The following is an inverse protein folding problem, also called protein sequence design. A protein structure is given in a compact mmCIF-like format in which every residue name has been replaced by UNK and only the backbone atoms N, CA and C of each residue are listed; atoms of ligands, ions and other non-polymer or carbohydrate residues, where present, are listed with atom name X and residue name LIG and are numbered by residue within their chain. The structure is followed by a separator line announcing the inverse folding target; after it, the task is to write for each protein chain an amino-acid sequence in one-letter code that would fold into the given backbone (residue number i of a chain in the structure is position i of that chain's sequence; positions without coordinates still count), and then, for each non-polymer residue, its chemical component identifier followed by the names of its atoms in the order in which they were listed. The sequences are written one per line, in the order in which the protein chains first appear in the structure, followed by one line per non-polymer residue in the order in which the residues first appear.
data_IF_691587831698
#
_entry.id   IF_691587831698
#
_cell.length_a   1.000
_cell.length_b   1.000
_cell.length_c   1.000
_cell.angle_alpha   90.00
_cell.angle_beta   90.00
_cell.angle_gamma   90.00
#
_symmetry.space_group_name_H-M   'P 1'
#
loop_
_entity.id
_entity.type
_entity.pdbx_description
1 polymer ?
#
# COMPACT_ATOMS: atom_id res chain seq x y z
N UNK A 1 -8.82 -3.12 14.43
CA UNK A 1 -8.60 -3.91 13.63
C UNK A 1 -7.80 -3.92 12.84
N UNK A 2 -6.83 -4.47 12.12
CA UNK A 2 -5.98 -4.28 11.21
C UNK A 2 -5.95 -5.46 10.05
N UNK A 3 -5.85 -5.19 9.09
CA UNK A 3 -5.77 -6.17 7.49
C UNK A 3 -5.25 -5.87 6.45
N UNK A 4 -4.27 -6.57 6.07
CA UNK A 4 -3.74 -5.87 4.62
C UNK A 4 -2.35 -7.43 4.31
N UNK A 5 -1.08 -6.77 3.64
CA UNK A 5 -0.41 -7.65 2.91
C UNK A 5 0.52 -7.76 3.75
N UNK A 6 1.64 -8.39 3.49
CA UNK A 6 2.95 -8.48 4.31
C UNK A 6 3.92 -7.10 5.08
N UNK A 7 3.29 -5.85 4.77
CA UNK A 7 3.76 -4.91 5.62
C UNK A 7 2.96 -4.55 6.74
N UNK A 8 1.64 -5.22 7.13
CA UNK A 8 1.31 -5.51 8.18
C UNK A 8 1.47 -7.06 9.12
N UNK A 9 1.81 -8.04 7.78
CA UNK A 9 2.11 -9.53 8.20
C UNK A 9 2.70 -10.19 9.58
N UNK A 10 2.40 -10.68 10.19
CA UNK A 10 3.38 -11.02 11.61
C UNK A 10 4.19 -11.62 11.00
N UNK A 11 3.86 -12.47 9.83
CA UNK A 11 4.92 -14.03 9.06
C UNK A 11 6.04 -13.02 8.54
N UNK A 12 5.69 -11.82 8.58
CA UNK A 12 7.22 -11.08 7.66
C UNK A 12 7.82 -10.56 8.67
N UNK A 13 7.46 -10.47 9.87
CA UNK A 13 7.92 -9.49 10.70
C UNK A 13 8.83 -10.31 11.61
N UNK A 14 9.67 -11.52 11.37
CA UNK A 14 10.32 -12.48 12.39
C UNK A 14 11.97 -11.62 11.95
N UNK A 15 12.37 -11.05 11.55
CA UNK A 15 13.56 -10.64 11.21
C UNK A 15 13.83 -8.89 11.05
N UNK A 16 12.83 -8.32 10.61
CA UNK A 16 13.00 -7.15 9.32
C UNK A 16 12.11 -5.77 9.97
N UNK A 17 11.43 -5.43 11.27
CA UNK A 17 10.37 -4.86 11.46
C UNK A 17 8.99 -5.25 10.44
N UNK A 18 8.02 -4.93 10.96
CA UNK A 18 6.50 -4.63 10.41
C UNK A 18 5.97 -3.03 10.83
N UNK A 19 5.33 -2.82 10.02
CA UNK A 19 4.65 -1.22 10.06
C UNK A 19 3.89 -1.55 11.12
N UNK A 20 2.23 -2.85 11.26
CA UNK A 20 1.91 -2.04 12.54
C UNK A 20 2.35 -2.84 13.33
N UNK A 21 3.42 -3.51 14.06
CA UNK A 21 4.05 -3.65 15.30
C UNK A 21 5.09 -2.03 15.69
N UNK A 22 5.20 -1.38 14.50
CA UNK A 22 6.24 -0.61 14.85
C UNK A 22 5.45 0.85 15.08
N UNK A 23 3.75 0.53 14.85
CA UNK A 23 2.95 1.77 15.68
C UNK A 23 3.16 2.61 16.72
N UNK A 24 3.37 3.93 17.36
CA UNK A 24 3.28 3.94 18.79
C UNK A 24 2.22 5.25 19.14
N UNK A 25 1.46 4.79 19.81
CA UNK A 25 0.41 5.67 20.44
C UNK A 25 0.29 5.75 21.49
N UNK A 26 0.14 7.20 22.20
CA UNK A 26 0.04 7.79 23.34
C UNK A 26 -0.89 7.01 24.48
N UNK A 27 -1.96 6.83 23.68
CA UNK A 27 -3.12 5.79 24.71
C UNK A 27 -2.53 4.48 24.50
N UNK A 28 -2.58 3.54 25.72
CA UNK A 28 -2.89 2.08 25.40
C UNK A 28 -3.51 1.62 24.32
N UNK A 29 -3.12 0.63 22.93
CA UNK A 29 -4.31 0.56 21.97
C UNK A 29 -4.02 -1.20 22.17
N UNK A 30 -4.66 -1.77 21.33
CA UNK A 30 -4.79 -3.12 21.08
C UNK A 30 -4.95 -3.16 19.64
N UNK A 31 -4.22 -3.88 19.04
CA UNK A 31 -4.72 -4.36 17.45
C UNK A 31 -4.69 -5.60 17.05
N UNK A 32 -5.85 -6.15 16.80
CA UNK A 32 -6.18 -7.45 16.18
C UNK A 32 -6.29 -7.28 14.97
N UNK A 33 -4.68 -8.26 14.21
CA UNK A 33 -4.36 -8.42 13.08
C UNK A 33 -4.76 -9.72 12.65
N UNK A 34 -5.12 -9.51 11.27
CA UNK A 34 -5.68 -10.26 10.31
C UNK A 34 -5.03 -10.82 9.39
N UNK A 35 -4.07 -9.64 9.09
CA UNK A 35 -3.08 -9.46 7.69
C UNK A 35 -2.40 -10.84 7.08
N UNK A 36 -2.10 -11.11 6.30
CA UNK A 36 -2.09 -12.34 5.73
C UNK A 36 -0.54 -12.08 4.61
N UNK A 37 0.44 -12.69 4.05
CA UNK A 37 1.22 -11.92 2.59
C UNK A 37 0.57 -12.33 1.91
N UNK A 38 1.19 -11.56 0.77
CA UNK A 38 0.69 -11.46 -0.79
C UNK A 38 -0.57 -11.13 -0.31
N UNK A 39 -1.34 -10.94 0.25
CA UNK A 39 -3.05 -10.57 0.23
C UNK A 39 -3.38 -8.83 -0.78
N UNK A 40 -4.53 -9.70 -1.66
CA UNK A 40 -4.66 -8.37 -2.80
C UNK A 40 -5.87 -7.95 -2.14
N UNK A 41 -6.15 -7.21 -2.85
CA UNK A 41 -7.72 -6.09 -2.09
C UNK A 41 -8.83 -6.97 -2.62
N UNK A 42 -8.93 -7.86 -3.31
CA UNK A 42 -10.29 -9.00 -3.41
C UNK A 42 -10.06 -9.50 -2.76
N UNK A 43 -8.93 -10.28 -2.42
CA UNK A 43 -9.06 -11.54 -0.87
C UNK A 43 -9.39 -10.93 0.25
N UNK A 44 -8.76 -9.95 0.57
CA UNK A 44 -8.93 -8.88 1.64
C UNK A 44 -11.19 -8.45 1.92
N UNK A 45 -11.72 -8.51 0.75
CA UNK A 45 -13.04 -8.43 1.39
C UNK A 45 -13.92 -9.49 0.70
N UNK A 46 -13.00 -10.83 0.48
CA UNK A 46 -13.71 -11.87 0.06
C UNK A 46 -13.90 -13.20 1.20
N UNK A 47 -15.36 -13.27 1.52
CA UNK A 47 -16.08 -14.22 2.30
C UNK A 47 -14.92 -15.37 2.57
N UNK A 48 -14.32 -16.09 1.60
CA UNK A 48 -14.05 -16.92 1.67
C UNK A 48 -12.35 -16.97 1.29
N UNK A 49 -12.07 -16.13 1.27
CA UNK A 49 -10.22 -15.78 1.20
C UNK A 49 -10.02 -15.17 2.88
N UNK A 50 -10.86 -14.32 3.35
CA UNK A 50 -10.64 -13.13 4.27
C UNK A 50 -11.50 -13.73 5.31
N UNK A 51 -12.28 -14.67 5.88
CA UNK A 51 -13.24 -14.90 6.37
C UNK A 51 -13.82 -14.36 7.76
N UNK A 52 -12.32 -14.46 8.70
CA UNK A 52 -12.43 -13.98 10.04
C UNK A 52 -12.75 -12.29 9.92
N UNK A 53 -11.98 -11.85 8.96
CA UNK A 53 -11.79 -10.11 8.78
C UNK A 53 -12.84 -9.70 8.37
N UNK A 54 -13.34 -10.35 7.68
CA UNK A 54 -15.08 -9.89 6.46
C UNK A 54 -15.73 -10.52 7.97
N UNK A 55 -15.76 -10.98 8.60
CA UNK A 55 -17.05 -11.12 9.70
C UNK A 55 -16.71 -10.07 10.84
N UNK A 56 -15.47 -10.27 11.39
CA UNK A 56 -15.18 -9.23 12.46
C UNK A 56 -15.27 -7.73 11.97
N UNK A 57 -15.31 -7.42 10.89
CA UNK A 57 -15.75 -6.40 9.97
C UNK A 57 -17.30 -6.01 9.99
N UNK A 58 -17.93 -7.25 9.44
CA UNK A 58 -19.30 -6.97 8.84
C UNK A 58 -20.50 -7.18 9.92
N UNK A 59 -20.45 -7.98 10.43
CA UNK A 59 -21.03 -9.12 11.28
C UNK A 59 -21.72 -8.35 12.67
N UNK A 60 -23.19 -8.35 12.64
CA UNK A 60 -23.82 -7.91 13.68
C UNK A 60 -22.78 -8.13 15.18
N UNK A 61 -23.02 -9.27 15.19
CA UNK A 61 -22.50 -10.15 16.71
C UNK A 61 -20.97 -9.24 16.82
N UNK A 62 -20.33 -9.08 15.72
CA UNK A 62 -18.74 -8.88 16.04
C UNK A 62 -18.43 -7.60 16.91
N UNK A 63 -17.10 -7.16 17.78
CA UNK A 63 -16.95 -6.42 18.56
C UNK A 63 -16.78 -5.26 17.56
N UNK A 64 -17.06 -3.72 18.21
CA UNK A 64 -17.42 -2.33 17.81
C UNK A 64 -15.49 -2.18 17.83
N UNK A 65 -15.08 -1.56 17.11
CA UNK A 65 -13.40 -1.30 16.31
C UNK A 65 -13.60 0.45 16.74
N UNK A 66 -12.65 1.29 17.29
CA UNK A 66 -12.32 2.49 17.57
C UNK A 66 -11.93 2.90 15.84
N UNK A 67 -11.01 1.91 15.29
CA UNK A 67 -10.23 2.29 13.97
C UNK A 67 -9.87 1.07 13.37
N UNK A 68 -10.28 0.92 11.98
CA UNK A 68 -9.50 -0.19 10.64
C UNK A 68 -8.49 0.29 10.15
N UNK A 69 -6.96 -0.41 10.13
CA UNK A 69 -6.03 0.03 9.69
C UNK A 69 -5.46 -0.75 8.80
N UNK A 70 -5.59 -0.75 7.26
CA UNK A 70 -5.14 -1.01 6.45
C UNK A 70 -4.14 -1.02 5.43
N UNK A 71 -3.82 -1.92 5.10
CA UNK A 71 -2.49 -2.16 4.03
C UNK A 71 -2.71 -2.71 3.22
N UNK A 72 -3.48 -2.41 2.27
CA UNK A 72 -3.83 -2.76 0.52
C UNK A 72 -3.68 -2.05 -0.76
N UNK A 73 -3.36 -2.87 -1.81
CA UNK A 73 -3.44 -2.05 -3.13
C UNK A 73 -1.75 -2.21 -3.42
N UNK A 74 -0.84 -2.49 -2.54
CA UNK A 74 0.43 -2.48 -2.80
C UNK A 74 0.84 -4.24 -4.12
N UNK A 75 -0.33 -4.96 -3.77
CA UNK A 75 0.29 -6.27 -4.10
C UNK A 75 -0.37 -6.37 -5.45
N UNK A 76 -1.52 -5.30 -5.48
CA UNK A 76 -2.95 -5.00 -6.78
C UNK A 76 -1.67 -4.57 -8.29
N UNK A 77 -0.90 -3.55 -7.60
CA UNK A 77 0.31 -2.73 -8.24
C UNK A 77 1.42 -3.60 -8.87
N UNK A 78 1.40 -4.48 -7.68
CA UNK A 78 2.62 -5.41 -8.42
C UNK A 78 2.04 -6.38 -9.22
N UNK A 79 1.17 -6.97 -9.00
CA UNK A 79 0.73 -8.25 -9.56
C UNK A 79 0.27 -8.19 -11.13
N UNK A 80 -0.28 -6.34 -10.88
CA UNK A 80 -0.23 -6.03 -12.78
C UNK A 80 0.77 -5.24 -12.76
N UNK A 81 1.67 -4.82 -12.69
CA UNK A 81 3.12 -4.88 -12.83
C UNK A 81 3.56 -5.98 -13.95
N UNK A 82 3.29 -7.07 -12.68
CA UNK A 82 4.29 -8.90 -13.21
C UNK A 82 3.18 -9.05 -14.40
N UNK A 83 2.25 -8.99 -14.79
CA UNK A 83 1.54 -9.51 -15.79
C UNK A 83 2.01 -9.67 -17.08
N UNK A 84 2.46 -10.67 -17.85
CA UNK A 84 3.40 -10.41 -18.78
C UNK A 84 2.96 -9.54 -20.05
N UNK A 85 3.73 -9.74 -21.43
CA UNK A 85 3.33 -9.45 -22.72
C UNK A 85 2.27 -10.19 -22.99
N UNK A 86 2.67 -11.49 -22.89
CA UNK A 86 2.27 -12.49 -23.54
C UNK A 86 2.11 -13.81 -22.65
N UNK A 87 1.11 -14.44 -23.12
CA UNK A 87 0.90 -15.99 -21.89
C UNK A 87 1.75 -16.65 -22.17
N UNK A 88 1.64 -17.70 -21.83
CA UNK A 88 3.04 -18.69 -22.21
C UNK A 88 2.20 -19.76 -23.56
N UNK A 89 0.86 -19.83 -23.95
CA UNK A 89 0.35 -20.07 -24.97
C UNK A 89 1.10 -19.29 -26.67
N UNK A 90 1.89 -18.17 -25.92
CA UNK A 90 1.69 -16.80 -26.88
C UNK A 90 0.74 -16.06 -27.13
N UNK A 91 -0.34 -16.06 -26.89
CA UNK A 91 -1.25 -15.05 -26.38
C UNK A 91 -0.99 -13.60 -25.91
N UNK A 92 -1.22 -13.08 -26.49
CA UNK A 92 -1.08 -11.07 -26.46
C UNK A 92 -2.36 -11.29 -24.82
N UNK A 93 -1.47 -10.21 -23.84
CA UNK A 93 -1.95 -9.81 -22.99
C UNK A 93 -2.17 -8.11 -23.42
N UNK A 94 -3.47 -7.92 -23.52
CA UNK A 94 -4.09 -6.49 -23.80
C UNK A 94 -3.56 -5.60 -22.88
N UNK A 95 -3.48 -4.21 -23.39
CA UNK A 95 -2.41 -3.16 -22.44
C UNK A 95 -3.59 -2.79 -21.09
N UNK A 96 -4.77 -3.20 -20.96
CA UNK A 96 -5.98 -3.29 -20.13
C UNK A 96 -5.46 -3.94 -18.95
N UNK A 97 -4.79 -5.26 -19.43
CA UNK A 97 -5.11 -5.83 -18.22
C UNK A 97 -3.41 -6.17 -18.04
N UNK A 98 -2.35 -5.22 -18.23
CA UNK A 98 -0.94 -4.74 -17.72
C UNK A 98 -0.32 -3.46 -17.25
N UNK A 99 0.45 -3.18 -16.21
CA UNK A 99 0.93 -1.79 -15.91
C UNK A 99 1.99 -1.09 -17.37
N UNK A 100 2.95 -2.46 -17.72
CA UNK A 100 3.79 -2.01 -18.38
C UNK A 100 3.43 -2.35 -19.77
N UNK A 101 4.29 -1.30 -20.63
CA UNK A 101 4.45 -1.08 -22.34
C UNK A 101 5.11 -2.04 -22.70
N UNK A 102 5.36 -2.62 -23.66
CA UNK A 102 6.49 -3.59 -25.08
C UNK A 102 7.13 -2.39 -24.95
N UNK A 103 8.59 -2.66 -26.01
CA UNK A 103 9.19 -1.56 -26.38
C UNK A 103 8.52 -1.07 -27.76
N UNK A 104 7.46 -1.97 -28.22
CA UNK A 104 6.72 -1.87 -29.69
C UNK A 104 5.56 -0.85 -29.38
N UNK A 105 5.36 -0.84 -27.91
CA UNK A 105 3.94 -0.01 -27.61
C UNK A 105 4.52 1.38 -26.55
N UNK A 106 5.86 1.88 -26.74
CA UNK A 106 6.26 2.91 -25.74
C UNK A 106 6.29 4.17 -26.30
N UNK A 107 5.47 4.85 -25.62
CA UNK A 107 5.30 6.31 -26.31
C UNK A 107 6.29 6.84 -27.23
N UNK A 108 6.46 8.70 -27.17
CA UNK A 108 7.52 9.26 -27.61
C UNK A 108 8.77 9.80 -26.33
N UNK A 109 9.98 9.52 -26.64
CA UNK A 109 10.65 9.81 -25.75
C UNK A 109 10.26 11.51 -24.65
N UNK A 110 9.69 12.41 -25.39
CA UNK A 110 9.14 13.28 -24.26
C UNK A 110 8.49 13.01 -23.74
N UNK A 111 7.49 11.51 -23.45
CA UNK A 111 7.08 11.24 -22.45
C UNK A 111 7.47 10.77 -21.26
N UNK A 112 8.70 10.98 -20.83
CA UNK A 112 9.51 10.90 -20.20
C UNK A 112 9.61 9.36 -19.59
N UNK A 113 9.22 8.88 -18.26
CA UNK A 113 9.10 7.32 -17.94
C UNK A 113 7.74 7.01 -18.09
N UNK A 114 6.69 8.01 -17.87
CA UNK A 114 5.32 7.66 -18.87
C UNK A 114 5.10 6.59 -20.44
N UNK A 115 6.35 7.02 -21.01
CA UNK A 115 6.17 5.77 -21.81
C UNK A 115 5.95 4.64 -21.77
N UNK A 116 6.82 4.35 -21.00
CA UNK A 116 6.77 2.77 -20.38
C UNK A 116 5.54 1.96 -19.82
N UNK A 117 4.73 2.92 -19.36
CA UNK A 117 3.24 2.80 -18.66
C UNK A 117 2.07 2.90 -19.28
N UNK A 118 1.36 2.09 -19.05
CA UNK A 118 -0.28 1.30 -19.61
C UNK A 118 -1.38 2.20 -18.92
N UNK A 119 -1.67 3.29 -19.51
CA UNK A 119 -2.81 4.20 -18.48
C UNK A 119 -4.28 3.50 -18.71
N UNK A 120 -4.43 3.14 -20.13
CA UNK A 120 -5.72 1.61 -19.72
C UNK A 120 -5.67 0.87 -18.66
N UNK A 121 -4.69 0.56 -18.52
CA UNK A 121 -4.36 -1.06 -17.52
C UNK A 121 -4.14 -0.14 -16.33
N UNK A 122 -3.99 0.72 -16.22
CA UNK A 122 -4.35 1.83 -14.62
C UNK A 122 -5.15 2.05 -14.30
N UNK A 123 -6.15 2.23 -15.74
CA UNK A 123 -7.60 2.55 -15.73
C UNK A 123 -8.40 1.35 -14.94
N UNK A 124 -8.02 0.20 -15.41
CA UNK A 124 -8.79 -1.19 -15.15
C UNK A 124 -8.28 -1.63 -13.65
N UNK A 125 -7.28 -1.12 -12.90
CA UNK A 125 -6.64 -1.25 -11.83
C UNK A 125 -7.48 -0.59 -11.29
N UNK A 126 -7.31 0.94 -11.14
CA UNK A 126 -8.09 1.53 -10.52
C UNK A 126 -9.45 1.23 -10.17
N UNK A 127 -10.17 1.33 -11.13
CA UNK A 127 -11.45 1.11 -10.93
C UNK A 127 -11.96 -0.29 -10.11
N UNK A 128 -10.91 -1.07 -10.37
CA UNK A 128 -10.74 -2.72 -9.46
C UNK A 128 -10.84 -1.85 -8.02
N UNK A 129 -9.73 -1.24 -7.84
CA UNK A 129 -9.21 -0.68 -6.42
C UNK A 129 -10.45 -0.14 -5.52
N UNK A 130 -10.94 1.13 -6.35
CA UNK A 130 -11.88 1.71 -6.15
C UNK A 130 -13.23 0.96 -5.70
N UNK A 131 -13.65 -0.04 -6.33
CA UNK A 131 -14.56 -0.88 -6.58
C UNK A 131 -14.66 -1.84 -4.64
N UNK A 132 -13.24 -2.65 -4.68
CA UNK A 132 -12.93 -3.17 -3.59
C UNK A 132 -12.95 -2.39 -2.09
N UNK A 133 -12.79 -0.96 -2.27
CA UNK A 133 -12.31 -0.08 -0.60
C UNK A 133 -13.88 0.32 -0.69
N UNK A 134 -14.81 0.20 -1.75
CA UNK A 134 -15.96 0.91 -1.62
C UNK A 134 -16.83 -0.63 -0.76
N UNK A 135 -16.61 -1.51 -0.95
CA UNK A 135 -17.31 -3.16 -0.38
C UNK A 135 -16.78 -3.04 1.24
N UNK A 136 -15.13 -2.65 1.07
CA UNK A 136 -14.80 -2.46 2.59
C UNK A 136 -15.53 -1.62 3.27
N UNK A 137 -15.78 -0.31 3.06
CA UNK A 137 -16.55 0.45 3.58
C UNK A 137 -18.18 0.06 3.84
N UNK A 138 -19.08 -0.66 2.53
CA UNK A 138 -20.25 -0.96 3.14
C UNK A 138 -19.73 -2.14 4.06
N UNK A 139 -18.97 -3.36 3.99
CA UNK A 139 -18.98 -4.30 5.18
C UNK A 139 -18.87 -3.09 6.77
N UNK A 140 -17.62 -2.48 6.87
CA UNK A 140 -17.70 -2.22 8.33
C UNK A 140 -18.98 -1.10 8.39
N UNK A 141 -19.72 -0.64 7.34
CA UNK A 141 -21.30 0.03 8.20
C UNK A 141 -22.70 -0.73 8.22
N UNK A 142 -22.34 -2.18 7.72
CA UNK A 142 -23.00 -2.94 8.27
C UNK A 142 -22.82 -3.77 9.70
N UNK A 143 -21.88 -3.52 10.29
CA UNK A 143 -20.89 -3.67 11.65
C UNK A 143 -21.04 -2.92 12.50
N UNK A 144 -20.83 -3.60 14.17
CA UNK A 144 -21.10 -2.66 15.06
C UNK A 144 -20.02 -1.53 14.73
N UNK A 145 -18.72 -1.19 13.65
CA UNK A 145 -18.06 -0.31 13.22
C UNK A 145 -18.85 0.43 12.29
N UNK A 146 -19.75 0.62 12.21
CA UNK A 146 -20.45 1.66 11.39
C UNK A 146 -20.52 3.30 11.60
N UNK A 147 -19.29 3.90 10.28
CA UNK A 147 -18.61 5.11 10.60
C UNK A 147 -17.54 5.37 11.31
N UNK A 148 -17.40 4.01 11.57
CA UNK A 148 -15.57 4.15 12.25
C UNK A 148 -14.90 4.42 11.40
N UNK A 149 -13.98 5.58 11.70
CA UNK A 149 -12.18 5.75 10.24
C UNK A 149 -11.87 4.21 10.17
N UNK A 150 -11.26 4.45 8.97
CA UNK A 150 -10.25 3.37 8.40
C UNK A 150 -9.60 4.23 7.65
N UNK A 151 -8.14 4.03 7.89
CA UNK A 151 -6.75 4.35 7.75
C UNK A 151 -5.95 3.49 6.46
N UNK A 152 -5.31 3.60 5.60
CA UNK A 152 -4.60 3.17 4.56
C UNK A 152 -3.67 4.14 4.14
N UNK A 153 -2.53 3.47 3.96
CA UNK A 153 -1.37 3.91 3.65
C UNK A 153 -0.89 4.16 2.10
N UNK A 154 0.23 5.69 1.36
CA UNK A 154 0.36 4.78 0.44
C UNK A 154 1.69 4.04 -0.18
N UNK A 155 1.68 3.65 0.69
CA UNK A 155 3.85 2.55 0.72
C UNK A 155 4.75 3.80 0.52
N UNK A 156 6.11 3.37 0.91
CA UNK A 156 6.97 3.93 0.15
C UNK A 156 7.36 3.19 -1.76
N UNK A 157 8.24 4.47 -1.96
CA UNK A 157 8.73 3.70 -3.22
C UNK A 157 9.97 3.02 -3.22
N UNK A 158 9.91 1.83 -3.77
CA UNK A 158 11.15 1.06 -4.06
C UNK A 158 12.09 1.16 -4.78
N UNK A 159 13.02 0.69 -5.06
CA UNK A 159 14.24 0.52 -5.83
C UNK A 159 14.14 -0.46 -6.42
N UNK A 160 13.69 -1.34 -8.05
CA UNK A 160 13.83 -2.00 -8.40
C UNK A 160 15.51 -2.94 -7.95
N UNK A 161 15.26 -3.85 -7.87
CA UNK A 161 16.92 -4.80 -7.71
C UNK A 161 16.89 -6.29 -7.62
N UNK A 162 17.90 -7.18 -7.39
CA UNK A 162 17.86 -8.50 -7.43
C UNK A 162 17.83 -8.75 -6.01
N UNK A 163 16.64 -8.06 -5.44
CA UNK A 163 16.75 -8.63 -3.72
C UNK A 163 15.26 -9.47 -3.55
N UNK A 164 15.67 -11.10 -3.36
CA UNK A 164 14.61 -11.42 -3.04
C UNK A 164 14.13 -11.54 -1.52
N UNK A 165 12.54 -12.28 -0.90
CA UNK A 165 12.75 -12.42 0.26
C UNK A 165 13.57 -13.89 0.46
N UNK A 166 13.63 -13.62 1.85
CA UNK A 166 14.39 -15.11 2.50
C UNK A 166 13.77 -15.99 2.05
N UNK A 167 12.84 -16.51 1.99
CA UNK A 167 11.37 -17.70 1.48
C UNK A 167 11.71 -18.00 -0.28
N UNK A 168 13.02 -17.15 -0.39
CA UNK A 168 12.95 -17.42 -2.54
C UNK A 168 11.98 -16.20 -2.99
N UNK A 169 10.69 -15.63 -2.28
CA UNK A 169 9.86 -14.91 -2.85
C UNK A 169 10.31 -13.67 -3.59
N UNK A 170 10.10 -13.08 -4.54
CA UNK A 170 10.81 -12.25 -5.28
C UNK A 170 12.09 -12.37 -5.80
N UNK A 171 12.89 -11.49 -6.43
CA UNK A 171 12.44 -10.26 -6.76
C UNK A 171 10.69 -9.88 -7.38
N UNK A 172 10.45 -8.61 -7.09
CA UNK A 172 9.07 -8.96 -7.91
C UNK A 172 9.02 -7.72 -8.93
N UNK A 173 9.78 -6.11 -9.29
CA UNK A 173 9.63 -5.16 -9.72
C UNK A 173 10.67 -5.56 -10.84
N UNK A 174 12.04 -5.40 -10.61
CA UNK A 174 13.32 -6.09 -10.94
C UNK A 174 12.76 -6.99 -12.09
N UNK A 175 12.49 -8.42 -12.12
CA UNK A 175 12.43 -9.46 -13.47
C UNK A 175 11.68 -8.48 -14.18
N UNK A 176 10.50 -8.15 -13.93
CA UNK A 176 9.76 -7.67 -14.95
C UNK A 176 9.85 -6.25 -15.61
N UNK A 177 10.49 -5.13 -15.01
CA UNK A 177 11.07 -4.05 -15.83
C UNK A 177 12.16 -4.76 -16.62
N UNK A 178 13.04 -5.89 -16.51
CA UNK A 178 13.74 -6.55 -17.07
C UNK A 178 13.37 -6.80 -18.68
N UNK A 179 12.50 -7.89 -18.12
CA UNK A 179 11.76 -8.71 -19.16
C UNK A 179 10.98 -7.57 -20.35
N UNK A 180 10.18 -6.39 -20.06
CA UNK A 180 9.92 -5.04 -20.66
C UNK A 180 10.98 -4.12 -21.44
N UNK A 181 12.07 -4.60 -21.11
CA UNK A 181 13.56 -4.08 -21.25
C UNK A 181 12.90 -2.43 -20.84
N UNK A 182 12.80 -1.95 -20.08
CA UNK A 182 12.48 -1.17 -19.89
C UNK A 182 14.57 -0.45 -19.12
N UNK A 183 15.21 0.58 -19.05
CA UNK A 183 16.04 0.60 -19.63
C UNK A 183 16.49 1.05 -17.52
N UNK A 184 17.40 0.47 -17.36
CA UNK A 184 17.80 0.46 -15.74
C UNK A 184 18.07 1.66 -15.13
N UNK A 185 18.78 2.71 -15.53
CA UNK A 185 18.03 3.96 -15.39
C UNK A 185 17.23 5.12 -14.95
N UNK A 186 15.84 4.16 -15.79
CA UNK A 186 14.82 4.60 -15.41
C UNK A 186 13.85 3.62 -14.58
N UNK A 187 14.52 2.56 -13.84
CA UNK A 187 13.94 1.66 -13.29
C UNK A 187 13.03 2.64 -11.60
N UNK A 188 13.61 3.57 -10.84
CA UNK A 188 13.51 4.23 -9.64
C UNK A 188 12.20 5.38 -10.21
N UNK A 189 12.41 5.38 -11.34
CA UNK A 189 11.31 6.96 -11.57
C UNK A 189 10.22 6.22 -11.93
N UNK A 190 10.03 4.62 -12.55
CA UNK A 190 8.73 4.02 -13.19
C UNK A 190 8.43 3.09 -11.81
N UNK A 191 9.21 2.96 -10.68
CA UNK A 191 8.52 2.19 -9.41
C UNK A 191 7.93 3.38 -8.89
N UNK A 192 8.58 4.30 -8.63
CA UNK A 192 7.69 5.81 -8.31
C UNK A 192 6.37 6.43 -8.99
N UNK A 193 6.49 5.88 -10.82
CA UNK A 193 5.22 6.41 -11.20
C UNK A 193 4.34 5.81 -10.34
N UNK A 194 4.72 4.12 -10.75
CA UNK A 194 3.11 3.23 -10.31
C UNK A 194 2.76 3.86 -8.67
N UNK A 195 4.13 3.73 -7.32
CA UNK A 195 3.55 4.57 -6.39
C UNK A 195 2.26 5.38 -6.35
N UNK A 196 2.47 6.41 -6.83
CA UNK A 196 2.42 7.72 -6.91
C UNK A 196 0.95 7.98 -7.86
N UNK A 197 0.73 7.24 -8.40
CA UNK A 197 -0.25 7.21 -8.80
C UNK A 197 -1.39 6.17 -8.00
N UNK A 198 -0.91 5.40 -7.58
CA UNK A 198 -1.48 4.42 -6.16
C UNK A 198 -1.83 5.81 -5.00
N UNK A 199 -0.56 6.50 -4.42
CA UNK A 199 -1.05 7.44 -3.97
C UNK A 199 -2.60 8.36 -4.46
N UNK A 200 -1.84 8.95 -5.45
CA UNK A 200 -3.24 9.82 -5.58
C UNK A 200 -4.34 8.87 -6.02
N UNK A 201 -4.46 8.50 -6.43
CA UNK A 201 -6.10 7.25 -6.75
C UNK A 201 -6.56 7.38 -4.97
N UNK A 202 -5.98 6.87 -4.05
CA UNK A 202 -6.33 6.75 -2.55
C UNK A 202 -6.80 8.17 -1.79
N UNK A 203 -5.51 9.17 -2.15
CA UNK A 203 -6.11 10.59 -1.66
C UNK A 203 -7.00 10.69 -2.41
N UNK A 204 -7.19 10.99 -3.77
CA UNK A 204 -8.47 10.87 -4.65
C UNK A 204 -9.85 10.53 -3.76
N UNK A 205 -10.01 8.96 -3.53
CA UNK A 205 -10.74 8.29 -3.28
C UNK A 205 -11.15 8.86 -1.50
N UNK A 206 -10.30 9.06 -0.59
CA UNK A 206 -10.37 9.69 0.50
C UNK A 206 -11.18 11.18 0.68
N UNK A 207 -11.10 11.55 -0.58
CA UNK A 207 -11.51 13.30 -0.76
C UNK A 207 -12.90 13.34 -1.50
N UNK A 208 -13.52 12.03 -1.55
CA UNK A 208 -14.99 11.94 -1.59
C UNK A 208 -15.56 11.35 -0.28
N UNK A 209 -16.06 12.50 0.16
CA UNK A 209 -16.77 12.03 1.17
C UNK A 209 -17.99 11.35 1.05
N UNK A 210 -18.77 11.55 0.21
CA UNK A 210 -19.79 10.97 -0.16
C UNK A 210 -20.33 9.18 -0.19
N UNK A 211 -19.02 9.17 -1.32
CA UNK A 211 -18.75 7.65 -1.39
C UNK A 211 -17.62 6.62 -0.90
N UNK A 212 -16.53 7.49 0.03
CA UNK A 212 -15.71 6.87 0.67
C UNK A 212 -15.75 7.70 1.98
N UNK A 213 -16.85 7.77 3.07
CA UNK A 213 -16.99 8.23 4.78
C UNK A 213 -16.08 7.34 5.14
N UNK A 214 -15.30 8.15 6.04
CA UNK A 214 -14.40 8.47 7.07
C UNK A 214 -13.17 7.19 6.49
N UNK A 215 -13.00 7.48 5.33
CA UNK A 215 -11.58 7.11 4.66
C UNK A 215 -10.44 8.01 4.67
N UNK A 216 -9.68 7.46 5.56
CA UNK A 216 -8.44 8.71 5.86
C UNK A 216 -7.20 8.09 5.05
N UNK A 217 -6.09 8.66 4.40
CA UNK A 217 -5.34 8.44 3.49
C UNK A 217 -3.66 9.05 4.33
N UNK A 218 -2.95 7.87 4.51
CA UNK A 218 -1.48 8.70 5.06
C UNK A 218 -0.75 8.57 3.96
N UNK A 219 -0.26 9.98 3.65
CA UNK A 219 0.74 9.84 2.59
C UNK A 219 2.29 9.68 2.96
N UNK A 220 2.92 8.09 3.27
CA UNK A 220 4.05 7.57 3.44
C UNK A 220 5.04 8.03 2.27
N UNK A 221 4.61 8.59 1.09
CA UNK A 221 5.45 8.38 0.02
C UNK A 221 6.25 9.85 0.18
N UNK A 222 5.35 10.98 1.52
CA UNK A 222 6.33 11.67 1.84
C UNK A 222 7.60 11.84 3.05
N UNK A 223 7.23 10.21 3.55
CA UNK A 223 8.56 10.04 4.68
C UNK A 223 9.72 9.97 4.32
N UNK A 224 10.93 10.62 4.49
CA UNK A 224 11.95 10.87 3.98
C UNK A 224 12.33 9.03 4.09
N UNK A 225 13.15 8.51 3.67
CA UNK A 225 13.47 7.02 3.34
C UNK A 225 15.02 7.06 2.93
N UNK A 226 16.12 6.22 3.73
CA UNK A 226 17.07 5.92 2.37
C UNK A 226 16.69 5.25 1.75
N UNK A 227 17.07 5.65 0.45
CA UNK A 227 17.06 4.58 -0.94
C UNK A 227 17.53 3.47 -1.14
N UNK A 228 17.49 2.24 -1.10
CA UNK A 228 18.18 1.20 -1.50
C UNK A 228 19.81 1.35 -2.86
N UNK A 229 20.65 1.12 -2.61
CA UNK A 229 21.78 0.44 -3.58
C UNK A 229 21.03 0.28 -5.36
N UNK A 230 21.27 0.86 -6.17
CA UNK A 230 21.22 0.08 -7.37
C UNK A 230 21.87 -1.47 -7.38
N UNK A 231 20.88 -2.24 -7.96
CA UNK A 231 21.82 -3.96 -7.73
C UNK A 231 21.96 -4.25 -6.41
N UNK A 232 21.88 -3.84 -5.43
CA UNK A 232 22.24 -4.60 -3.94
C UNK A 232 21.08 -5.79 -3.90
N UNK A 233 21.31 -6.82 -3.29
CA UNK A 233 20.79 -8.37 -3.49
C UNK A 233 19.79 -8.56 -1.72
N UNK A 234 20.96 -7.19 -0.95
CA UNK A 234 20.69 -7.72 0.32
C UNK A 234 19.57 -6.56 0.78
N UNK A 235 19.72 -6.29 2.43
CA UNK A 235 19.15 -4.92 3.13
C UNK A 235 20.16 -3.59 2.69
N UNK A 236 19.42 -2.38 2.33
CA UNK A 236 20.29 -1.69 2.06
C UNK A 236 19.09 -0.23 2.25
N UNK A 237 19.63 0.57 2.51
CA UNK A 237 19.43 1.82 3.09
C UNK A 237 17.90 1.40 4.18
N UNK A 238 16.61 1.87 4.18
CA UNK A 238 15.71 1.44 4.87
C UNK A 238 15.31 0.22 4.29
N UNK A 239 15.77 -0.15 3.30
CA UNK A 239 14.96 -1.57 2.82
C UNK A 239 15.09 -2.76 3.30
N UNK A 240 14.71 -3.79 3.23
CA UNK A 240 15.24 -5.32 3.78
C UNK A 240 15.69 -6.15 2.36
N UNK A 241 14.39 -5.90 1.66
CA UNK A 241 14.58 -6.78 0.32
C UNK A 241 14.29 -5.51 -0.50
N UNK A 242 13.55 -6.27 -1.81
CA UNK A 242 13.31 -5.24 -2.92
C UNK A 242 11.93 -4.20 -2.50
N UNK A 243 10.67 -5.04 -1.82
CA UNK A 243 9.54 -4.17 -1.85
C UNK A 243 9.24 -3.93 0.08
N UNK A 244 9.87 -4.68 1.00
CA UNK A 244 10.05 -4.55 2.26
C UNK A 244 10.67 -3.75 2.47
N UNK A 245 10.69 -2.88 4.10
CA UNK A 245 11.31 -2.08 4.90
C UNK A 245 11.97 -3.01 5.92
N UNK A 246 12.93 -2.52 6.40
CA UNK A 246 13.73 -3.18 7.16
C UNK A 246 13.21 -2.12 8.58
N UNK A 247 13.58 -2.75 9.62
CA UNK A 247 13.11 -1.92 10.99
C UNK A 247 13.42 -0.58 10.87
N UNK A 248 13.97 0.04 10.84
CA UNK A 248 14.22 1.92 10.47
C UNK A 248 13.52 2.33 9.71
N UNK A 249 13.22 1.99 8.33
CA UNK A 249 12.25 2.22 7.53
C UNK A 249 10.64 2.08 7.99
N UNK A 250 10.41 1.01 8.34
CA UNK A 250 9.36 0.74 9.11
C UNK A 250 8.67 1.60 10.31
N UNK A 251 9.61 1.69 10.91
CA UNK A 251 9.79 2.57 12.56
C UNK A 251 9.42 4.33 12.05
N UNK A 252 10.16 4.72 10.64
CA UNK A 252 10.33 6.19 10.31
C UNK A 252 8.77 6.40 10.05
N UNK A 253 7.86 5.52 8.49
CA UNK A 253 6.53 5.63 8.02
C UNK A 253 5.35 5.43 9.49
N UNK A 254 5.61 4.43 10.45
CA UNK A 254 4.89 4.05 11.57
C UNK A 254 5.10 5.20 12.52
N UNK A 255 5.96 6.01 12.96
CA UNK A 255 5.75 7.22 13.98
C UNK A 255 4.80 8.31 13.45
N UNK A 256 5.17 8.56 11.97
CA UNK A 256 4.61 9.34 11.27
C UNK A 256 2.85 9.20 11.19
N UNK A 257 2.78 8.00 10.98
CA UNK A 257 1.07 7.65 11.15
C UNK A 257 0.73 7.40 11.69
N UNK A 258 1.30 6.82 13.36
CA UNK A 258 0.81 6.90 14.62
C UNK A 258 -0.33 8.33 14.80
N UNK A 259 0.84 9.50 14.58
CA UNK A 259 0.17 10.88 14.83
C UNK A 259 -0.94 11.24 14.26
N UNK A 260 -0.51 10.82 13.09
CA UNK A 260 -2.08 10.99 11.59
C UNK A 260 -3.08 10.45 12.29
N UNK A 261 -2.91 8.79 12.85
CA UNK A 261 -4.46 8.15 13.08
C UNK A 261 -5.03 8.64 14.48
N UNK A 262 -3.92 9.01 15.73
CA UNK A 262 -4.12 9.78 16.92
C UNK A 262 -5.15 11.19 16.58
N UNK A 263 -4.21 11.90 15.87
CA UNK A 263 -5.11 13.35 15.63
C UNK A 263 -7.02 12.90 14.83
N UNK A 264 -6.80 11.53 13.98
CA UNK A 264 -8.30 11.52 13.96
C UNK A 264 -8.82 10.48 14.78
N UNK A 265 -8.69 9.92 15.48
CA UNK A 265 -9.19 9.49 16.89
C UNK A 265 -9.93 10.33 18.03
N UNK A 266 -8.56 10.90 18.82
CA UNK A 266 -8.27 11.92 19.53
C UNK A 266 -9.00 13.06 19.75
N UNK A 267 -8.58 13.72 18.18
CA UNK A 267 -8.77 14.96 18.22
C UNK A 267 -7.13 15.58 18.14
N UNK A 268 -6.64 16.95 17.86
CA UNK A 268 -5.53 17.60 17.82
C UNK A 268 -5.42 18.34 19.20
N UNK A 269 -3.93 18.17 19.65
CA UNK A 269 -3.54 18.32 20.52
C UNK A 269 -4.23 19.69 21.25
N UNK A 270 -4.15 20.09 22.27
CA UNK A 270 -4.66 21.54 23.00
C UNK A 270 -3.94 22.29 22.28
N UNK A 271 -4.36 23.79 22.19
CA UNK A 271 -3.24 24.42 21.93
C UNK A 271 -2.49 25.17 22.67
N UNK A 272 -0.83 25.40 22.63
CA UNK A 272 -0.69 25.98 24.36
C UNK A 272 -1.18 26.81 24.42
N UNK A 273 -1.45 27.47 25.58
CA UNK A 273 -2.33 28.50 26.28
C UNK A 273 -1.00 29.33 26.27
N UNK A 274 -1.25 30.76 25.33
CA UNK A 274 -0.41 31.77 25.51
C UNK A 274 -0.29 32.19 26.75
N UNK A 275 0.98 31.67 27.98
CA UNK A 275 1.24 32.32 28.86
C UNK A 275 0.86 34.20 29.11
N UNK A 276 -0.08 34.51 29.74
CA UNK A 276 -0.42 36.38 29.50
C UNK A 276 0.97 36.53 30.05
N UNK A 277 1.41 37.80 29.68
CA UNK A 277 2.12 38.21 29.97
C UNK A 277 1.42 39.31 31.43
N UNK A 278 1.88 38.60 32.51
CA UNK A 278 1.62 39.35 33.46
C UNK A 278 2.14 40.63 33.55
N UNK A 279 1.09 42.22 33.68
CA UNK A 279 1.38 43.44 33.76
C UNK A 279 2.22 43.62 35.12
#
# INVERSE_FOLDING_TARGET
MAQGDSWFSTAAAQAHGNLLQELMFKQPAAALNCAGRGESLSHVVDLEAAPEFVRLLGDTSAPAWDGILLSVGGNDVIAAAQTPAHLPDGSEVPLEKRLLRRQTEWGPPSAGVGRYFSEPGWTTLADYLRTNLRHLISLRDQGPSAGKPMFVHCYAVPMPRPAAAEDGRGPWLYPMLKAYAVPSADWLAVSRLMVMHLAQLLKSLAADKEQFPHLHVFDSTSVPLATATPGSSGVSGDWHNEIHLNHSGSFKIARAWSEAIENVLVGPPPKPVKAGKGR
#
